data_IF_883809312236
#
_entry.id   IF_883809312236
#
_cell.length_a   1.000
_cell.length_b   1.000
_cell.length_c   1.000
_cell.angle_alpha   90.00
_cell.angle_beta   90.00
_cell.angle_gamma   90.00
#
_symmetry.space_group_name_H-M   'P 1'
#
loop_
_entity.id
_entity.type
_entity.pdbx_description
1 polymer ?
#
# COMPACT_ATOMS: atom_id res chain seq x y z
N UNK A 1 7.95 -7.57 -13.77
CA UNK A 1 6.68 -8.69 -13.64
C UNK A 1 6.02 -8.98 -14.80
N UNK A 2 5.24 -10.26 -15.00
CA UNK A 2 5.02 -10.78 -16.02
C UNK A 2 3.12 -10.63 -16.34
N UNK A 3 2.95 -9.20 -15.90
CA UNK A 3 1.60 -8.98 -16.47
C UNK A 3 0.20 -9.82 -15.51
N UNK A 4 0.74 -10.15 -14.48
CA UNK A 4 -0.06 -10.96 -13.56
C UNK A 4 -0.70 -10.26 -12.47
N UNK A 5 -2.51 -9.91 -12.78
CA UNK A 5 -3.44 -9.67 -11.81
C UNK A 5 -3.08 -10.34 -10.19
N UNK A 6 -2.82 -9.40 -9.10
CA UNK A 6 -2.66 -10.02 -8.36
C UNK A 6 -3.70 -9.23 -6.98
N UNK A 7 -4.24 -10.19 -6.59
CA UNK A 7 -5.46 -9.68 -5.57
C UNK A 7 -4.52 -9.02 -4.48
N UNK A 8 -4.52 -8.22 -3.61
CA UNK A 8 -3.98 -7.53 -2.61
C UNK A 8 -4.87 -6.66 -1.56
N UNK A 9 -4.47 -6.92 0.04
CA UNK A 9 -4.98 -5.66 0.71
C UNK A 9 -4.42 -4.63 1.15
N UNK A 10 -4.22 -3.14 0.94
CA UNK A 10 -3.13 -2.71 1.33
C UNK A 10 -4.70 -1.56 2.08
N UNK A 11 -4.10 -0.68 3.46
CA UNK A 11 -4.83 -0.02 4.77
C UNK A 11 -4.01 1.22 4.38
N UNK A 12 -4.71 2.22 4.25
CA UNK A 12 -4.53 4.11 4.52
C UNK A 12 -4.99 4.41 5.84
N UNK A 13 -4.29 4.74 6.81
CA UNK A 13 -5.44 5.67 7.91
C UNK A 13 -5.73 6.81 7.57
N UNK A 14 -6.94 7.45 7.19
CA UNK A 14 -7.29 8.70 6.50
C UNK A 14 -7.79 9.55 7.97
N UNK A 15 -7.58 10.58 8.30
CA UNK A 15 -7.18 11.83 7.02
C UNK A 15 -5.81 11.93 6.79
N UNK A 16 -4.65 11.12 8.00
CA UNK A 16 -3.52 11.48 8.09
C UNK A 16 -2.49 11.01 6.75
N UNK A 17 -2.83 9.83 5.75
CA UNK A 17 -2.61 9.50 5.06
C UNK A 17 -2.08 10.71 3.62
N UNK A 18 -3.43 10.93 3.31
CA UNK A 18 -4.50 12.21 2.41
C UNK A 18 -3.23 13.59 3.08
N UNK A 19 -3.27 14.18 4.19
CA UNK A 19 -2.71 14.73 4.65
C UNK A 19 -1.41 14.95 4.70
N UNK A 20 -0.62 14.00 4.16
CA UNK A 20 1.21 14.23 3.73
C UNK A 20 1.62 15.19 2.48
N UNK A 21 2.42 15.22 2.40
CA UNK A 21 3.22 15.80 0.86
C UNK A 21 2.93 14.79 -0.33
N UNK A 22 3.32 14.75 -1.40
CA UNK A 22 2.65 14.59 -2.54
C UNK A 22 3.48 13.60 -3.17
N UNK A 23 4.71 13.28 -2.63
CA UNK A 23 6.07 12.65 -2.83
C UNK A 23 6.06 11.60 -1.59
N UNK A 24 5.31 12.28 -0.50
CA UNK A 24 5.57 11.09 0.85
C UNK A 24 4.65 10.24 0.89
N UNK A 25 3.41 10.59 0.19
CA UNK A 25 2.10 9.70 -0.21
C UNK A 25 2.77 8.38 -1.24
N UNK A 26 3.15 9.11 -2.24
CA UNK A 26 4.36 8.45 -2.81
C UNK A 26 4.99 6.76 -2.47
N UNK A 27 6.10 7.24 -1.86
CA UNK A 27 6.92 6.74 -0.79
C UNK A 27 5.99 5.90 -0.21
N UNK A 28 4.86 6.28 0.65
CA UNK A 28 4.20 5.29 1.34
C UNK A 28 3.21 4.19 0.35
N UNK A 29 2.86 4.61 -0.71
CA UNK A 29 2.20 3.73 -1.48
C UNK A 29 3.28 2.65 -2.43
N UNK A 30 4.58 2.68 -2.89
CA UNK A 30 5.33 2.12 -2.75
C UNK A 30 5.78 1.51 -1.83
N UNK A 31 6.15 1.68 -0.61
CA UNK A 31 6.24 0.56 0.40
C UNK A 31 5.10 -0.13 0.68
N UNK A 32 4.24 -0.25 0.62
CA UNK A 32 2.81 -0.84 0.66
C UNK A 32 3.23 -1.98 -0.90
N UNK A 33 3.17 -1.54 -1.83
CA UNK A 33 3.44 -2.01 -2.94
C UNK A 33 4.38 -3.24 -2.87
N UNK A 34 5.51 -2.51 -2.44
CA UNK A 34 6.82 -2.94 -2.48
C UNK A 34 6.76 -4.62 -1.87
N UNK A 35 5.88 -4.52 -0.80
CA UNK A 35 5.63 -5.83 0.33
C UNK A 35 4.44 -7.19 -0.43
N UNK A 36 4.11 -6.43 -1.79
CA UNK A 36 3.35 -7.42 -2.44
C UNK A 36 4.17 -8.73 -2.82
N UNK A 37 3.53 -9.58 -2.87
CA UNK A 37 4.16 -11.22 -3.21
C UNK A 37 3.23 -11.72 -4.58
N UNK A 38 3.81 -12.26 -5.53
CA UNK A 38 2.97 -13.01 -6.35
C UNK A 38 1.89 -14.19 -5.62
N UNK A 39 2.48 -14.91 -4.83
CA UNK A 39 1.64 -16.06 -4.15
C UNK A 39 0.21 -15.40 -3.54
N UNK A 40 0.44 -14.04 -3.05
CA UNK A 40 -0.86 -13.44 -2.10
C UNK A 40 -0.98 -14.38 -0.67
N UNK A 41 0.61 -14.35 -0.13
CA UNK A 41 0.13 -15.39 1.11
C UNK A 41 0.31 -14.25 2.42
N UNK A 42 -0.06 -13.07 2.23
CA UNK A 42 -0.42 -12.36 2.84
C UNK A 42 1.10 -11.93 3.78
N UNK A 43 2.31 -12.25 3.31
CA UNK A 43 3.41 -12.11 3.64
C UNK A 43 3.56 -10.69 4.75
N UNK A 44 2.76 -9.95 4.53
CA UNK A 44 2.73 -8.23 4.84
C UNK A 44 2.02 -8.39 6.42
N UNK A 45 1.62 -9.57 6.42
CA UNK A 45 0.62 -10.54 7.87
C UNK A 45 1.52 -11.17 8.38
N UNK A 46 2.62 -11.75 8.12
CA UNK A 46 3.33 -13.20 8.43
C UNK A 46 4.48 -12.69 8.89
N UNK A 47 5.04 -11.59 8.82
CA UNK A 47 6.04 -10.76 9.87
C UNK A 47 5.18 -10.60 11.07
N UNK A 48 5.84 -11.70 11.73
CA UNK A 48 5.48 -11.44 13.45
C UNK A 48 6.56 -10.44 13.59
N UNK A 49 5.80 -8.95 14.24
CA UNK A 49 6.33 -8.09 14.87
C UNK A 49 6.74 -6.73 14.40
N UNK A 50 5.86 -6.07 15.23
CA UNK A 50 6.19 -4.29 14.46
C UNK A 50 7.42 -3.81 14.36
N UNK A 51 8.36 -4.57 14.45
CA UNK A 51 9.66 -4.20 14.38
C UNK A 51 10.57 -5.21 13.76
N UNK A 52 10.81 -6.14 13.01
CA UNK A 52 12.01 -6.84 12.41
C UNK A 52 12.48 -6.27 11.12
N UNK A 53 12.06 -5.78 10.50
CA UNK A 53 12.15 -5.36 8.77
C UNK A 53 12.77 -3.63 8.87
N UNK A 54 12.20 -2.91 10.37
CA UNK A 54 12.72 -1.62 10.67
C UNK A 54 13.87 -0.94 10.75
N UNK A 55 14.49 -1.78 11.46
CA UNK A 55 15.62 -0.67 12.55
C UNK A 55 17.00 -0.47 12.08
N UNK A 56 17.34 -0.91 11.05
CA UNK A 56 19.01 -0.75 10.23
C UNK A 56 19.00 0.04 9.14
N UNK A 57 17.94 0.46 8.00
CA UNK A 57 17.73 0.91 7.19
C UNK A 57 16.92 1.85 6.59
N UNK A 58 15.92 2.27 7.16
CA UNK A 58 14.91 3.12 7.33
C UNK A 58 15.32 4.30 6.07
N UNK A 59 16.21 5.07 6.15
CA UNK A 59 16.68 5.86 5.28
C UNK A 59 16.91 5.58 3.27
N UNK A 60 17.79 4.62 3.95
CA UNK A 60 18.01 4.05 2.42
C UNK A 60 16.70 3.21 1.88
N UNK A 61 16.32 2.48 2.69
CA UNK A 61 15.14 2.28 2.14
C UNK A 61 13.56 2.65 1.85
N UNK A 62 13.39 4.37 2.14
CA UNK A 62 13.07 5.23 1.97
C UNK A 62 13.57 6.06 0.66
N UNK A 63 14.87 5.99 0.75
CA UNK A 63 15.67 6.79 -0.58
C UNK A 63 15.31 6.05 -1.90
N UNK A 64 15.00 4.68 -1.64
CA UNK A 64 15.14 3.55 -2.88
C UNK A 64 13.43 3.67 -3.23
N UNK A 65 12.60 3.65 -2.19
CA UNK A 65 11.33 3.52 -2.62
C UNK A 65 10.75 5.22 -3.76
N UNK A 66 11.18 6.43 -2.63
CA UNK A 66 11.60 7.53 -3.54
C UNK A 66 12.15 7.84 -4.82
N UNK A 67 13.06 6.68 -5.05
CA UNK A 67 13.30 6.59 -6.57
C UNK A 67 11.84 5.78 -7.46
N UNK A 68 11.81 4.93 -6.90
CA UNK A 68 11.02 4.04 -7.59
C UNK A 68 9.98 4.98 -8.13
N UNK A 69 9.09 5.99 -7.30
CA UNK A 69 8.17 6.79 -7.39
C UNK A 69 8.52 7.97 -8.17
N UNK A 70 9.85 8.46 -8.48
CA UNK A 70 9.85 9.33 -9.11
C UNK A 70 10.30 8.44 -10.31
N UNK A 71 10.66 7.16 -10.63
CA UNK A 71 10.56 7.06 -12.20
C UNK A 71 9.38 6.25 -12.20
N UNK A 72 8.51 6.02 -11.64
CA UNK A 72 6.82 5.85 -12.24
C UNK A 72 6.68 7.39 -12.84
N UNK A 73 6.35 8.22 -11.80
CA UNK A 73 5.84 9.44 -12.32
C UNK A 73 6.41 10.10 -13.55
N UNK A 74 8.15 9.86 -13.80
CA UNK A 74 8.54 10.42 -15.17
C UNK A 74 8.43 9.67 -15.93
N UNK A 75 7.82 8.48 -15.82
CA UNK A 75 7.66 7.12 -17.14
C UNK A 75 6.38 6.98 -17.64
N UNK A 76 5.55 8.56 -17.76
CA UNK A 76 4.25 9.31 -18.59
C UNK A 76 3.33 8.21 -17.80
N UNK A 77 3.30 8.02 -16.29
CA UNK A 77 2.05 7.90 -15.39
C UNK A 77 0.86 8.51 -15.39
N UNK A 78 -0.13 7.53 -15.42
CA UNK A 78 -1.46 8.52 -16.04
C UNK A 78 -1.87 9.11 -14.47
N UNK A 79 -1.77 10.43 -15.64
CA UNK A 79 -2.64 11.43 -14.16
C UNK A 79 -3.44 11.54 -13.69
N UNK A 80 -4.81 10.89 -14.34
CA UNK A 80 -5.81 10.31 -13.57
C UNK A 80 -5.47 9.23 -12.73
N UNK A 81 -4.81 8.57 -12.55
CA UNK A 81 -5.02 7.60 -11.36
C UNK A 81 -4.41 7.85 -10.57
N UNK A 82 -3.37 9.24 -10.38
CA UNK A 82 -2.94 9.73 -9.06
C UNK A 82 -3.23 11.33 -8.79
N UNK A 83 -3.83 11.63 -9.86
CA UNK A 83 -4.03 13.17 -9.56
C UNK A 83 -4.68 13.59 -8.12
N UNK A 84 -5.47 12.68 -7.48
CA UNK A 84 -6.46 13.08 -6.47
C UNK A 84 -5.67 12.86 -5.35
N UNK A 85 -4.00 12.29 -4.91
CA UNK A 85 -3.04 12.47 -3.99
C UNK A 85 -2.47 13.59 -3.93
N UNK A 86 -2.24 15.15 -4.46
CA UNK A 86 -2.47 16.03 -4.40
C UNK A 86 -3.24 16.91 -3.74
N UNK A 87 -4.40 16.34 -3.29
CA UNK A 87 -4.86 17.16 -2.20
C UNK A 87 -4.85 16.47 -1.13
N UNK A 88 -5.11 17.29 -0.31
CA UNK A 88 -5.14 16.81 1.00
C UNK A 88 -6.65 16.33 1.35
N UNK A 89 -7.29 15.58 2.66
CA UNK A 89 -7.78 15.44 2.94
C UNK A 89 -9.35 16.17 2.89
N UNK A 90 -8.83 17.77 3.23
CA UNK A 90 -10.26 19.10 3.33
C UNK A 90 -10.48 18.74 1.63
N UNK A 91 -9.41 19.18 0.88
CA UNK A 91 -9.59 19.48 0.12
C UNK A 91 -9.91 18.34 -1.00
N UNK A 92 -9.89 17.20 -0.99
CA UNK A 92 -10.63 16.13 -1.80
C UNK A 92 -12.19 15.97 -1.16
N UNK A 93 -12.50 16.12 0.15
CA UNK A 93 -13.60 16.83 0.42
C UNK A 93 -14.90 17.26 0.04
N UNK A 94 -13.99 18.74 -0.28
CA UNK A 94 -14.77 19.99 -1.18
C UNK A 94 -14.44 19.85 -2.35
N UNK A 95 -13.96 19.19 -3.01
CA UNK A 95 -14.21 18.95 -4.66
C UNK A 95 -14.88 18.08 -4.85
N UNK A 96 -15.41 16.97 -3.93
CA UNK A 96 -15.68 15.74 -4.17
C UNK A 96 -17.44 15.59 -3.61
N UNK A 97 -17.14 16.32 -2.65
CA UNK A 97 -18.65 16.60 -1.53
C UNK A 97 -18.88 15.93 -0.47
N UNK A 98 -18.25 14.30 -0.50
CA UNK A 98 -17.99 13.46 0.50
C UNK A 98 -16.58 12.33 0.29
N UNK A 99 -16.13 12.14 1.40
CA UNK A 99 -15.10 10.93 0.92
C UNK A 99 -16.34 9.49 1.37
N UNK A 100 -16.42 8.62 1.16
CA UNK A 100 -17.29 7.67 1.63
C UNK A 100 -16.72 5.99 1.64
N UNK A 101 -17.18 5.25 2.39
CA UNK A 101 -16.55 4.52 2.98
C UNK A 101 -17.25 3.12 3.07
N UNK A 102 -17.29 1.48 2.88
CA UNK A 102 -17.89 0.41 3.68
C UNK A 102 -16.89 0.14 5.14
N UNK A 103 -17.47 0.37 5.99
CA UNK A 103 -16.83 -0.17 7.38
C UNK A 103 -17.04 -1.88 7.11
N UNK A 104 -16.25 -2.19 6.96
CA UNK A 104 -15.62 -4.03 6.76
C UNK A 104 -15.42 -4.55 8.02
N UNK A 105 -16.10 -5.09 8.92
CA UNK A 105 -15.25 -6.08 10.38
C UNK A 105 -14.05 -7.00 10.02
N UNK A 106 -13.54 -6.36 11.18
CA UNK A 106 -11.40 -6.91 11.20
C UNK A 106 -11.74 -8.53 10.53
N UNK A 107 -10.96 -8.55 9.37
CA UNK A 107 -11.06 -10.06 9.22
C UNK A 107 -10.30 -10.67 10.52
N UNK A 108 -11.07 -12.13 10.75
CA UNK A 108 -10.74 -12.98 11.56
C UNK A 108 -9.83 -13.92 10.60
N UNK A 109 -8.52 -14.27 11.58
CA UNK A 109 -7.29 -15.28 10.92
C UNK A 109 -8.57 -16.72 10.77
N UNK A 110 -9.16 -17.29 9.89
CA UNK A 110 -9.11 -18.79 10.52
C UNK A 110 -8.38 -19.73 10.10
N UNK A 111 -8.22 -20.69 10.71
CA UNK A 111 -6.97 -21.52 10.38
C UNK A 111 -7.77 -22.38 9.15
N UNK A 112 -6.67 -23.03 8.03
CA UNK A 112 -7.49 -23.75 7.03
C UNK A 112 -7.40 -25.26 7.50
N UNK A 113 -7.38 -26.00 7.25
CA UNK A 113 -7.27 -27.47 7.82
C UNK A 113 -5.97 -27.38 7.13
N UNK A 114 -4.80 -28.40 7.33
CA UNK A 114 -3.69 -28.75 6.99
C UNK A 114 -4.59 -30.01 5.83
N UNK A 115 -4.37 -29.52 4.44
CA UNK A 115 -4.69 -30.91 3.73
C UNK A 115 -3.72 -31.64 3.74
N UNK A 116 -4.37 -33.05 4.27
CA UNK A 116 -3.07 -33.88 4.87
C UNK A 116 -2.99 -34.10 2.85
N UNK A 117 -2.08 -33.87 2.55
CA UNK A 117 -1.30 -34.63 1.67
C UNK A 117 -1.23 -36.27 1.58
N UNK A 118 -2.18 -37.10 1.22
CA UNK A 118 -2.41 -38.32 1.10
C UNK A 118 -1.49 -38.72 -0.20
N UNK A 119 -0.12 -39.26 -0.18
CA UNK A 119 0.20 -39.88 -1.27
C UNK A 119 0.93 -39.11 -2.48
#
# INVERSE_FOLDING_TARGET
MDGREMLYLVTFCLPRFLDQGFDDKFITLFHELYHISPAFEGDLRRHDGRCALHTHSKRLYDSHMAEMARAYLSNGADRQLHEFLRLNFAQLQHRHGAVVGVTVPRPRLIPVAATDSLQ
#
